data_IF_825252711795
#
_entry.id   IF_825252711795
#
_cell.length_a   1.000
_cell.length_b   1.000
_cell.length_c   1.000
_cell.angle_alpha   90.00
_cell.angle_beta   90.00
_cell.angle_gamma   90.00
#
_symmetry.space_group_name_H-M   'P 1'
#
loop_
_entity.id
_entity.type
_entity.pdbx_description
1 polymer ?
#
# COMPACT_ATOMS: atom_id res chain seq x y z
N UNK A 1 4.31 -4.37 -20.98
CA UNK A 1 4.39 -4.61 -22.28
C UNK A 1 3.94 -6.44 -22.23
N UNK A 2 5.07 -6.95 -22.03
CA UNK A 2 5.73 -8.31 -22.55
C UNK A 2 4.37 -9.05 -21.77
N UNK A 3 3.93 -8.73 -20.27
CA UNK A 3 3.28 -9.03 -19.68
C UNK A 3 1.81 -9.33 -20.48
N UNK A 4 1.00 -8.83 -20.93
CA UNK A 4 0.09 -8.47 -21.80
C UNK A 4 0.05 -9.19 -23.24
N UNK A 5 1.07 -9.02 -23.59
CA UNK A 5 1.42 -10.24 -25.00
C UNK A 5 0.88 -11.97 -24.52
N UNK A 6 1.72 -11.86 -23.37
CA UNK A 6 1.64 -13.46 -22.58
C UNK A 6 0.20 -13.19 -21.94
N UNK A 7 -0.77 -12.30 -20.99
CA UNK A 7 -2.03 -12.81 -21.23
C UNK A 7 -2.88 -12.58 -22.58
N UNK A 8 -2.61 -12.29 -23.21
CA UNK A 8 -3.29 -12.61 -24.61
C UNK A 8 -2.89 -13.49 -25.08
N UNK A 9 -2.57 -14.10 -24.80
CA UNK A 9 -1.62 -15.27 -25.78
C UNK A 9 -2.14 -16.65 -24.71
N UNK A 10 -2.15 -16.33 -23.42
CA UNK A 10 -2.99 -17.40 -22.47
C UNK A 10 -4.82 -17.53 -22.24
N UNK A 11 -5.09 -16.53 -22.77
CA UNK A 11 -5.93 -16.35 -22.61
C UNK A 11 -7.13 -15.99 -21.12
N UNK A 12 -5.83 -15.06 -20.63
CA UNK A 12 -6.42 -14.64 -19.62
C UNK A 12 -6.66 -12.92 -18.85
N UNK A 13 -6.99 -12.65 -18.02
CA UNK A 13 -7.15 -10.82 -17.83
C UNK A 13 -6.09 -10.47 -17.49
N UNK A 14 -5.90 -9.14 -17.28
CA UNK A 14 -5.04 -8.21 -17.77
C UNK A 14 -4.85 -7.71 -16.11
N UNK A 15 -5.32 -7.93 -14.98
CA UNK A 15 -5.11 -8.02 -13.82
C UNK A 15 -3.26 -7.70 -13.39
N UNK A 16 -2.45 -8.53 -13.34
CA UNK A 16 -1.49 -8.47 -13.36
C UNK A 16 -0.35 -7.68 -13.82
N UNK A 17 -0.39 -7.31 -15.57
CA UNK A 17 0.62 -5.77 -15.74
C UNK A 17 -0.14 -4.66 -15.41
N UNK A 18 -1.65 -4.95 -15.10
CA UNK A 18 -2.23 -3.51 -14.35
C UNK A 18 -1.70 -3.27 -12.65
N UNK A 19 -1.74 -4.40 -12.23
CA UNK A 19 -1.17 -4.30 -10.77
C UNK A 19 0.52 -3.55 -11.05
N UNK A 20 1.15 -4.17 -11.69
CA UNK A 20 2.58 -3.91 -12.22
C UNK A 20 3.10 -2.54 -12.48
N UNK A 21 1.66 -1.93 -12.77
CA UNK A 21 1.77 -0.52 -13.43
C UNK A 21 1.94 0.54 -12.25
N UNK A 22 0.87 0.41 -11.48
CA UNK A 22 1.08 1.11 -9.81
C UNK A 22 2.66 1.31 -9.11
N UNK A 23 3.39 0.04 -9.35
CA UNK A 23 4.99 -0.07 -8.98
C UNK A 23 5.35 0.99 -9.64
N UNK A 24 5.43 0.18 -11.16
CA UNK A 24 5.45 1.82 -11.87
C UNK A 24 5.47 3.13 -11.62
N UNK A 25 3.92 3.33 -11.55
CA UNK A 25 4.08 4.69 -11.31
C UNK A 25 4.31 5.37 -9.63
N UNK A 26 5.09 4.48 -8.68
CA UNK A 26 5.50 4.16 -7.64
C UNK A 26 6.79 5.16 -7.95
N UNK A 27 7.74 4.47 -8.60
CA UNK A 27 8.97 4.69 -9.15
C UNK A 27 8.96 6.06 -10.16
N UNK A 28 8.15 6.10 -10.83
CA UNK A 28 8.08 7.23 -11.92
C UNK A 28 7.49 8.94 -10.68
N UNK A 29 6.99 8.29 -9.90
CA UNK A 29 6.64 9.71 -8.84
C UNK A 29 7.14 10.10 -8.62
N UNK A 30 8.61 9.57 -7.95
CA UNK A 30 9.88 9.81 -6.98
C UNK A 30 10.89 10.39 -8.09
N UNK A 31 11.30 9.89 -9.22
CA UNK A 31 12.05 10.18 -10.01
C UNK A 31 12.00 10.89 -11.63
N UNK A 32 10.79 11.17 -11.81
CA UNK A 32 10.20 11.88 -12.92
C UNK A 32 9.31 12.77 -11.95
N UNK A 33 8.03 12.65 -11.57
CA UNK A 33 6.92 13.66 -11.91
C UNK A 33 6.95 14.90 -10.30
N UNK A 34 7.40 13.90 -9.47
CA UNK A 34 7.99 14.99 -8.08
C UNK A 34 9.25 15.88 -8.76
N UNK A 35 10.39 15.30 -9.27
CA UNK A 35 11.19 16.13 -9.50
C UNK A 35 11.07 17.56 -10.78
N UNK A 36 10.27 17.02 -11.21
CA UNK A 36 9.55 17.85 -12.39
C UNK A 36 8.61 19.19 -11.78
N UNK A 37 7.86 18.59 -10.78
CA UNK A 37 7.10 19.74 -10.25
C UNK A 37 8.17 20.33 -9.27
N UNK A 38 9.10 19.96 -8.97
CA UNK A 38 10.01 20.55 -8.11
C UNK A 38 11.26 21.69 -8.55
N UNK A 39 10.82 20.85 -9.89
CA UNK A 39 11.97 22.22 -10.89
C UNK A 39 13.49 21.56 -11.27
N UNK A 40 13.81 20.34 -10.61
CA UNK A 40 15.08 20.71 -10.45
C UNK A 40 15.05 18.50 -10.25
N UNK A 41 16.12 17.89 -11.21
CA UNK A 41 15.96 16.31 -11.39
C UNK A 41 16.70 15.81 -10.20
N UNK A 42 17.45 16.97 -9.60
CA UNK A 42 18.47 16.16 -8.42
C UNK A 42 17.81 16.14 -6.84
N UNK A 43 16.01 16.25 -6.98
CA UNK A 43 15.31 15.96 -6.14
C UNK A 43 14.92 14.74 -5.91
N UNK A 44 14.83 13.52 -6.99
CA UNK A 44 14.82 12.08 -7.28
C UNK A 44 16.02 11.26 -6.56
N UNK A 45 15.72 9.98 -6.24
CA UNK A 45 17.05 9.70 -5.41
C UNK A 45 17.92 9.19 -6.58
N UNK A 46 18.99 8.44 -5.42
CA UNK A 46 20.51 7.92 -6.53
C UNK A 46 20.16 6.66 -6.52
N UNK A 47 20.43 6.06 -7.71
CA UNK A 47 20.27 4.80 -7.68
C UNK A 47 21.85 3.79 -6.71
N UNK A 48 21.53 3.59 -5.89
CA UNK A 48 22.80 2.88 -4.64
C UNK A 48 22.02 2.14 -3.60
N UNK A 49 22.64 1.08 -3.24
CA UNK A 49 21.87 0.23 -2.21
C UNK A 49 21.65 1.50 -0.79
N UNK A 50 22.73 1.80 -0.68
CA UNK A 50 22.72 2.97 1.13
C UNK A 50 22.72 4.33 0.26
N UNK A 51 23.18 4.71 -0.53
CA UNK A 51 22.52 6.29 -0.73
C UNK A 51 21.25 6.87 -1.04
N UNK A 52 20.27 5.37 -1.49
CA UNK A 52 18.92 5.70 -1.60
C UNK A 52 18.03 6.04 -0.20
N UNK A 53 18.94 5.29 0.75
CA UNK A 53 18.26 5.15 2.37
C UNK A 53 18.64 6.28 2.56
N UNK A 54 19.84 6.94 2.27
CA UNK A 54 20.49 8.21 2.69
C UNK A 54 19.34 9.25 2.06
N UNK A 55 18.99 9.39 0.74
CA UNK A 55 17.96 10.22 0.49
C UNK A 55 16.71 9.95 0.95
N UNK A 56 16.26 8.81 1.54
CA UNK A 56 14.72 8.51 2.15
C UNK A 56 15.00 9.16 3.64
N UNK A 57 15.58 9.01 4.25
CA UNK A 57 16.05 9.75 5.47
C UNK A 57 16.52 11.42 5.16
N UNK A 58 17.16 11.82 4.51
CA UNK A 58 17.36 13.08 4.22
C UNK A 58 16.01 13.66 3.94
N UNK A 59 15.26 13.69 3.08
CA UNK A 59 13.87 13.54 2.58
C UNK A 59 13.04 13.45 3.36
N UNK A 60 12.83 12.72 4.24
CA UNK A 60 11.56 12.27 4.98
C UNK A 60 12.26 13.66 6.29
N UNK A 61 13.04 13.79 6.98
CA UNK A 61 13.75 14.98 8.01
C UNK A 61 13.70 16.22 7.04
N UNK A 62 13.70 16.50 5.97
CA UNK A 62 13.14 18.24 5.68
C UNK A 62 11.64 18.37 5.74
N UNK A 63 10.84 17.34 6.05
CA UNK A 63 9.68 17.98 6.13
C UNK A 63 9.52 17.73 8.09
N UNK A 64 10.13 17.52 8.90
CA UNK A 64 10.34 17.13 10.20
C UNK A 64 10.29 15.96 10.59
N UNK A 65 9.56 15.39 11.08
CA UNK A 65 8.74 13.76 11.09
C UNK A 65 8.10 13.43 10.11
N UNK A 66 8.31 12.28 9.04
CA UNK A 66 7.71 12.33 7.98
C UNK A 66 6.25 11.53 8.28
N UNK A 67 6.08 10.92 9.68
CA UNK A 67 5.33 10.32 10.64
C UNK A 67 3.66 10.90 9.99
N UNK A 68 3.91 12.57 10.47
CA UNK A 68 2.61 13.26 10.45
C UNK A 68 2.02 13.60 9.01
N UNK A 69 2.86 13.06 8.09
CA UNK A 69 1.95 13.01 6.31
C UNK A 69 1.07 12.45 6.77
N UNK A 70 -0.44 12.89 6.44
CA UNK A 70 -1.81 11.98 6.74
C UNK A 70 -1.46 11.22 5.62
N UNK A 71 -1.44 11.27 4.14
CA UNK A 71 -1.28 10.18 3.37
C UNK A 71 0.00 9.29 3.22
N UNK A 72 0.89 9.60 3.93
CA UNK A 72 1.62 8.37 4.61
C UNK A 72 1.11 7.64 5.56
N UNK A 73 0.31 8.37 6.71
CA UNK A 73 -0.52 7.37 7.64
C UNK A 73 -1.23 6.15 6.67
N UNK A 74 -2.06 6.77 5.93
CA UNK A 74 -3.31 5.92 5.07
C UNK A 74 -1.80 5.03 4.26
N UNK A 75 -1.07 4.60 3.49
CA UNK A 75 0.26 4.26 3.24
C UNK A 75 0.37 3.08 3.77
N UNK A 76 0.96 3.40 5.17
CA UNK A 76 1.51 2.59 6.21
C UNK A 76 1.07 1.35 6.55
N UNK A 77 -0.69 1.98 6.88
CA UNK A 77 -2.06 1.40 7.49
C UNK A 77 -2.27 0.32 6.26
N UNK A 78 -2.58 0.74 4.61
CA UNK A 78 -2.85 -0.21 3.87
C UNK A 78 -1.95 -1.21 3.49
N UNK A 79 -0.34 -0.59 4.22
CA UNK A 79 1.20 -1.80 3.59
C UNK A 79 0.58 -2.94 4.67
N UNK A 80 0.21 -2.37 6.37
CA UNK A 80 0.83 -3.71 7.51
C UNK A 80 -1.01 -4.53 7.18
N UNK A 81 -1.90 -3.51 6.48
CA UNK A 81 -3.35 -4.57 6.60
C UNK A 81 -2.96 -5.66 5.04
N UNK A 82 -1.99 -5.47 4.31
CA UNK A 82 -1.90 -5.85 3.30
C UNK A 82 -1.23 -7.48 3.83
N UNK A 83 -0.03 -7.21 4.67
CA UNK A 83 0.98 -8.35 4.97
C UNK A 83 -0.07 -9.02 6.35
N UNK A 84 -0.95 -8.80 6.85
CA UNK A 84 -1.64 -8.92 7.64
C UNK A 84 -2.99 -9.96 6.95
N UNK A 85 -3.26 -9.63 5.78
CA UNK A 85 -4.85 -10.16 5.38
C UNK A 85 -3.79 -11.58 4.64
N UNK A 86 -2.33 -11.42 3.81
CA UNK A 86 -1.86 -11.96 3.33
C UNK A 86 -1.17 -13.38 4.05
N UNK A 87 -0.95 -13.02 5.24
CA UNK A 87 -0.88 -13.81 6.60
C UNK A 87 -2.29 -14.98 6.80
N UNK A 88 -3.07 -14.46 7.15
CA UNK A 88 -4.15 -14.90 6.96
C UNK A 88 -4.59 -15.46 6.13
N UNK A 89 -4.72 -15.16 4.53
CA UNK A 89 -4.97 -16.27 3.26
C UNK A 89 -3.94 -16.98 3.46
N UNK A 90 -2.78 -17.20 3.68
CA UNK A 90 -1.69 -18.57 3.23
C UNK A 90 -2.15 -19.33 4.51
N UNK A 91 -2.27 -18.91 5.62
CA UNK A 91 -2.70 -19.82 6.66
C UNK A 91 -3.89 -20.71 6.57
N UNK A 92 -4.80 -19.47 6.07
CA UNK A 92 -6.49 -20.65 5.99
C UNK A 92 -6.45 -21.56 4.88
N UNK A 93 -5.88 -21.29 3.49
CA UNK A 93 -5.66 -22.32 2.40
C UNK A 93 -4.86 -23.43 3.30
N UNK A 94 -4.00 -23.54 3.46
CA UNK A 94 -2.65 -24.22 4.05
C UNK A 94 -3.26 -25.32 4.81
N UNK A 95 -4.32 -24.33 6.15
CA UNK A 95 -4.84 -25.14 7.24
C UNK A 95 -6.33 -25.77 6.83
N UNK A 96 -6.87 -25.54 5.56
CA UNK A 96 -8.14 -26.35 4.97
C UNK A 96 -7.17 -27.87 4.12
N UNK A 97 -5.90 -27.17 3.54
CA UNK A 97 -5.16 -28.28 2.80
C UNK A 97 -4.90 -29.35 3.17
N UNK A 98 -4.16 -28.73 4.35
CA UNK A 98 -3.35 -29.91 5.41
C UNK A 98 -3.91 -29.51 6.74
N UNK A 99 -5.21 -30.97 6.99
CA UNK A 99 -6.22 -30.95 8.35
C UNK A 99 -5.06 -31.69 9.09
N UNK A 100 -5.47 -31.76 10.78
CA UNK A 100 -5.05 -32.82 11.30
C UNK A 100 -4.44 -34.63 10.67
N UNK A 101 -3.93 -35.14 11.15
CA UNK A 101 -3.58 -36.54 10.57
C UNK A 101 -4.10 -37.24 10.33
N UNK A 102 -4.62 -37.69 9.25
CA UNK A 102 -5.81 -38.94 9.24
C UNK A 102 -6.99 -38.32 8.95
N UNK A 103 -7.44 -37.10 9.04
CA UNK A 103 -8.58 -36.61 8.17
C UNK A 103 -8.33 -35.81 6.71
N UNK A 104 -9.37 -36.21 6.36
CA UNK A 104 -9.79 -36.02 5.11
C UNK A 104 -10.14 -34.38 4.93
N UNK A 105 -9.59 -33.51 3.84
CA UNK A 105 -8.64 -32.42 3.15
C UNK A 105 -10.25 -31.39 3.52
N UNK A 106 -10.09 -29.82 4.04
CA UNK A 106 -11.18 -29.33 3.98
C UNK A 106 -11.75 -28.50 3.20
N UNK A 107 -13.00 -28.30 2.98
CA UNK A 107 -13.74 -27.42 1.87
C UNK A 107 -13.46 -26.05 2.55
N UNK A 108 -13.87 -25.14 1.10
CA UNK A 108 -14.33 -23.55 1.17
C UNK A 108 -15.47 -23.11 2.50
N UNK A 109 -16.18 -24.35 2.86
CA UNK A 109 -17.33 -24.14 3.76
C UNK A 109 -16.76 -24.13 4.98
N UNK A 110 -15.81 -24.82 5.10
CA UNK A 110 -14.82 -24.94 6.92
C UNK A 110 -14.24 -23.69 6.62
N UNK A 111 -13.49 -22.94 5.46
CA UNK A 111 -12.59 -22.02 5.52
C UNK A 111 -13.88 -20.74 5.81
N UNK A 112 -14.81 -20.62 5.57
CA UNK A 112 -15.96 -19.92 5.88
C UNK A 112 -16.55 -19.60 7.20
N UNK A 113 -16.46 -21.33 8.08
CA UNK A 113 -16.71 -21.52 9.14
C UNK A 113 -16.02 -21.09 9.96
N UNK A 114 -14.78 -21.33 9.81
CA UNK A 114 -13.47 -21.04 10.94
C UNK A 114 -13.62 -19.16 11.06
N UNK A 115 -13.64 -18.59 9.80
CA UNK A 115 -13.67 -16.71 10.21
C UNK A 115 -15.40 -16.64 10.30
N UNK A 116 -15.99 -17.03 10.10
CA UNK A 116 -17.62 -16.85 11.14
C UNK A 116 -17.47 -17.08 12.72
N UNK A 117 -16.90 -18.11 12.72
CA UNK A 117 -16.72 -18.75 14.62
C UNK A 117 -15.41 -17.57 14.74
N UNK A 118 -14.37 -16.98 14.12
CA UNK A 118 -13.24 -16.47 15.07
C UNK A 118 -13.50 -15.10 14.97
N UNK A 119 -14.67 -14.26 14.08
CA UNK A 119 -14.83 -12.90 13.93
C UNK A 119 -16.01 -12.93 13.49
N UNK A 120 -16.70 -13.30 13.13
CA UNK A 120 -18.65 -13.35 12.80
C UNK A 120 -18.41 -12.69 11.23
N UNK A 121 -17.86 -12.81 10.70
CA UNK A 121 -17.50 -12.47 8.91
C UNK A 121 -16.36 -13.51 8.29
N UNK A 122 -17.17 -13.84 7.10
CA UNK A 122 -16.24 -14.46 6.30
C UNK A 122 -16.27 -14.08 4.93
N UNK A 123 -15.16 -13.08 3.98
CA UNK A 123 -15.07 -12.40 2.72
C UNK A 123 -15.43 -13.45 1.56
N UNK A 124 -15.06 -14.76 1.96
CA UNK A 124 -15.30 -15.92 0.74
C UNK A 124 -13.82 -15.53 -0.25
N UNK A 125 -14.07 -16.47 -0.60
CA UNK A 125 -13.06 -17.09 -1.68
C UNK A 125 -12.27 -16.21 -2.99
N UNK A 126 -13.29 -15.63 -3.51
CA UNK A 126 -13.21 -14.53 -4.29
C UNK A 126 -12.79 -13.39 -3.56
N UNK A 127 -13.73 -13.05 -2.76
CA UNK A 127 -13.22 -11.62 -1.96
C UNK A 127 -11.94 -11.31 -1.32
N UNK A 128 -11.49 -12.58 -0.48
CA UNK A 128 -10.06 -12.29 -0.60
C UNK A 128 -8.91 -11.81 -1.46
N UNK A 129 -8.72 -12.45 -2.62
CA UNK A 129 -8.41 -12.12 -3.36
C UNK A 129 -8.32 -10.75 -4.19
N UNK A 130 -9.57 -10.00 -4.00
CA UNK A 130 -10.00 -8.75 -4.50
C UNK A 130 -9.51 -7.95 -3.56
N UNK A 131 -9.84 -8.29 -2.16
CA UNK A 131 -9.02 -7.46 -1.18
C UNK A 131 -7.96 -7.46 -1.08
N UNK A 132 -6.72 -8.45 -0.99
CA UNK A 132 -5.53 -8.46 -1.48
C UNK A 132 -5.36 -7.78 -2.36
N UNK A 133 -5.78 -7.39 -3.66
CA UNK A 133 -5.09 -6.32 -5.02
C UNK A 133 -5.64 -4.99 -4.04
N UNK A 134 -7.09 -4.64 -3.69
CA UNK A 134 -7.23 -3.67 -3.42
C UNK A 134 -6.77 -2.50 -2.95
N UNK A 135 -5.95 -3.50 -1.29
CA UNK A 135 -4.86 -3.46 -0.55
C UNK A 135 -3.94 -2.88 -0.63
N UNK A 136 -3.32 -3.31 -1.83
CA UNK A 136 -1.82 -3.80 -2.22
C UNK A 136 -1.64 -2.21 -3.21
N UNK A 137 -2.77 -2.54 -3.91
CA UNK A 137 -2.66 -0.99 -5.18
C UNK A 137 -2.81 -0.34 -4.02
N UNK A 138 -3.76 0.12 -3.39
CA UNK A 138 -3.97 1.60 -2.40
C UNK A 138 -2.91 2.01 -1.62
N UNK A 139 -1.79 0.67 -1.28
CA UNK A 139 -0.58 1.13 -0.46
C UNK A 139 0.08 1.63 -1.35
N UNK A 140 0.94 1.08 -2.38
CA UNK A 140 1.50 1.69 -3.67
C UNK A 140 1.05 3.37 -4.49
N UNK A 141 -0.70 3.44 -4.47
CA UNK A 141 -0.97 4.93 -4.80
C UNK A 141 -0.75 5.60 -3.75
N UNK A 142 -0.80 5.39 -2.57
CA UNK A 142 -1.18 6.47 -1.49
C UNK A 142 0.68 6.53 -1.10
N UNK A 143 1.17 6.36 -1.27
CA UNK A 143 2.80 6.29 -1.04
C UNK A 143 3.45 7.25 -2.57
N UNK A 144 2.81 7.13 -3.77
CA UNK A 144 3.24 7.78 -4.61
C UNK A 144 2.53 9.15 -4.27
N UNK A 145 1.33 9.29 -3.92
CA UNK A 145 0.63 10.37 -3.29
C UNK A 145 1.72 10.67 -2.50
N UNK A 146 1.33 10.81 -1.29
CA UNK A 146 2.14 11.38 -0.14
C UNK A 146 3.64 11.97 -0.52
N UNK A 147 4.52 11.30 -1.51
CA UNK A 147 5.39 11.86 -1.61
C UNK A 147 5.62 12.97 -2.75
N UNK A 148 4.85 12.66 -4.08
CA UNK A 148 4.06 13.95 -4.72
C UNK A 148 4.06 14.97 -3.98
N UNK A 149 2.70 15.05 -3.18
CA UNK A 149 2.45 16.15 -2.34
C UNK A 149 3.59 17.61 -1.42
N UNK A 150 4.68 16.01 -1.36
CA UNK A 150 5.64 16.81 -0.14
C UNK A 150 6.80 17.30 -0.88
N UNK A 151 6.61 19.11 -0.86
CA UNK A 151 7.59 19.58 -1.52
C UNK A 151 6.83 20.36 -2.65
N UNK A 152 5.43 20.18 -2.98
CA UNK A 152 4.87 21.04 -3.86
C UNK A 152 3.65 21.36 -3.50
N UNK A 153 2.69 20.63 -2.94
CA UNK A 153 1.58 21.32 -2.37
C UNK A 153 1.42 21.72 -0.85
N UNK A 154 2.70 20.90 -0.31
CA UNK A 154 2.61 21.05 1.19
C UNK A 154 4.50 21.21 1.61
N UNK A 155 5.31 21.76 1.93
CA UNK A 155 6.05 21.91 1.83
C UNK A 155 7.10 22.22 3.49
N UNK A 156 6.48 22.29 4.41
CA UNK A 156 6.46 23.08 5.93
C UNK A 156 6.61 21.70 6.96
N UNK A 157 6.72 21.74 7.77
CA UNK A 157 6.89 20.31 8.85
C UNK A 157 5.24 20.00 8.85
N UNK A 158 5.29 18.60 8.85
CA UNK A 158 4.21 17.91 8.59
C UNK A 158 3.45 18.02 9.71
N UNK A 159 4.14 17.69 10.54
CA UNK A 159 3.04 18.33 12.11
C UNK A 159 2.45 19.35 12.16
N UNK A 160 2.76 20.30 11.78
CA UNK A 160 2.25 21.84 11.43
C UNK A 160 0.12 21.59 10.78
N UNK A 161 0.60 20.80 9.59
CA UNK A 161 -0.67 20.33 8.17
C UNK A 161 -1.80 20.13 9.69
N UNK A 162 -2.11 19.31 11.16
CA UNK A 162 -2.72 18.90 12.02
C UNK A 162 -3.32 20.27 12.54
N UNK A 163 -2.56 21.49 12.44
CA UNK A 163 -3.43 22.29 13.19
C UNK A 163 -4.85 23.25 12.37
N UNK A 164 -5.05 22.56 11.11
CA UNK A 164 -6.51 23.09 10.63
C UNK A 164 -7.61 22.14 11.27
N UNK A 165 -6.90 20.92 12.37
CA UNK A 165 -8.56 20.58 12.61
C UNK A 165 -8.00 21.33 14.33
N UNK A 166 -7.13 21.20 14.79
CA UNK A 166 -7.33 22.02 16.04
C UNK A 166 -7.72 23.19 16.14
N UNK A 167 -7.24 24.44 15.24
CA UNK A 167 -8.01 25.67 15.27
C UNK A 167 -9.34 25.78 14.60
N UNK A 168 -10.42 24.53 14.97
CA UNK A 168 -11.43 24.38 13.78
C UNK A 168 -12.37 25.78 15.07
N UNK A 169 -13.01 26.54 14.58
CA UNK A 169 -14.27 27.87 15.23
C UNK A 169 -14.41 27.27 16.43
N UNK A 170 -15.22 26.08 16.32
CA UNK A 170 -16.25 25.51 17.74
C UNK A 170 -15.74 25.12 18.86
N UNK A 171 -14.17 25.13 18.73
CA UNK A 171 -13.17 24.19 20.14
C UNK A 171 -11.74 25.43 20.20
N UNK A 172 -11.49 25.83 19.23
CA UNK A 172 -10.35 26.55 19.07
C UNK A 172 -10.12 27.59 20.45
N UNK A 173 -10.88 28.31 20.83
CA UNK A 173 -10.99 28.82 21.96
C UNK A 173 -11.71 28.18 23.59
N UNK A 174 -12.11 26.81 23.53
CA UNK A 174 -12.40 25.73 24.87
C UNK A 174 -10.72 25.90 25.64
#
# INVERSE_FOLDING_TARGET
LREVEICRKLGIGLHIPFAFAFAILAYVSIVVIRPALMGAWGYGFQYGVFTHLEWVSNTGYQYGNFHYNPLHMLGISLFFTTTLALGLHGALVLSAANPEPGKEMRTPDHEDTFFRDLVGYSIGTLGIHRLGLLLALNAAFWSAACIIVSGTVWFDPWVDWWNWWYDLPFWADL
#
